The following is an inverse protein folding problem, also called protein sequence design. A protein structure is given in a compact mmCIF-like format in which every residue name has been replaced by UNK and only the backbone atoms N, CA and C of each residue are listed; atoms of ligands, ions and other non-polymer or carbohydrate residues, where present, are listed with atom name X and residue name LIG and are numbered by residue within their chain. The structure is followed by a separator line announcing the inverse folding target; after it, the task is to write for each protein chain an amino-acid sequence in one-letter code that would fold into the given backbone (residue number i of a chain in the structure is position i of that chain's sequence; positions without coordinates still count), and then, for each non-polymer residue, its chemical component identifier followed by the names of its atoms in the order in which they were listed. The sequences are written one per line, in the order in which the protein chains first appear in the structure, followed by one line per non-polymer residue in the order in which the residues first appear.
data_IF_036821856517
#
_entry.id   IF_036821856517
#
_cell.length_a   1.000
_cell.length_b   1.000
_cell.length_c   1.000
_cell.angle_alpha   90.00
_cell.angle_beta   90.00
_cell.angle_gamma   90.00
#
_symmetry.space_group_name_H-M   'P 1'
#
loop_
_entity.id
_entity.type
_entity.pdbx_description
1 polymer ?
#
# COMPACT_ATOMS: atom_id res chain seq x y z
N UNK A 1 -11.16 -2.33 15.31
CA UNK A 1 -10.47 -3.99 15.35
C UNK A 1 -8.67 -3.60 15.23
N UNK A 2 -8.69 -4.89 16.26
CA UNK A 2 -7.25 -4.90 16.60
C UNK A 2 -6.14 -5.91 15.30
N UNK A 3 -5.67 -5.48 13.97
CA UNK A 3 -4.72 -6.18 13.27
C UNK A 3 -3.16 -5.94 13.23
N UNK A 4 -2.65 -6.73 11.94
CA UNK A 4 -1.09 -6.23 11.59
C UNK A 4 -1.27 -6.50 9.82
N UNK A 5 -0.08 -6.11 9.67
CA UNK A 5 0.28 -6.07 8.50
C UNK A 5 0.89 -7.21 8.04
N UNK A 6 0.64 -8.27 7.26
CA UNK A 6 1.21 -9.74 6.92
C UNK A 6 2.56 -9.52 6.48
N UNK A 7 3.29 -8.50 5.82
CA UNK A 7 4.40 -8.46 5.39
C UNK A 7 5.66 -8.69 6.35
N UNK A 8 5.08 -8.84 7.77
CA UNK A 8 6.01 -9.54 8.68
C UNK A 8 5.99 -10.95 8.75
N UNK A 9 5.34 -11.76 8.31
CA UNK A 9 5.25 -13.12 8.36
C UNK A 9 5.54 -13.66 6.70
N UNK A 10 7.22 -13.59 6.60
CA UNK A 10 7.50 -13.99 5.01
C UNK A 10 7.28 -15.41 5.25
N UNK A 11 7.24 -15.98 3.94
CA UNK A 11 7.29 -17.59 3.78
C UNK A 11 5.96 -18.45 4.48
N UNK A 12 5.06 -17.40 4.67
CA UNK A 12 4.03 -18.65 5.34
C UNK A 12 3.11 -18.28 3.97
N UNK A 13 2.08 -19.19 4.17
CA UNK A 13 0.99 -19.03 3.24
C UNK A 13 -0.41 -18.45 3.76
N UNK A 14 -1.10 -17.66 2.64
CA UNK A 14 -2.37 -17.48 3.10
C UNK A 14 -2.94 -17.73 4.00
N UNK A 15 -3.65 -18.77 4.18
CA UNK A 15 -3.96 -20.08 5.08
C UNK A 15 -3.10 -20.18 6.58
N UNK A 16 -2.14 -20.12 6.37
CA UNK A 16 -1.21 -20.34 7.44
C UNK A 16 -1.08 -18.84 8.22
N UNK A 17 -1.47 -17.90 7.91
CA UNK A 17 -1.02 -16.03 8.09
C UNK A 17 -2.77 -16.33 8.69
N UNK A 18 -3.62 -16.83 7.85
CA UNK A 18 -5.30 -16.30 8.60
C UNK A 18 -4.90 -17.28 9.48
N UNK A 19 -4.68 -18.28 9.92
CA UNK A 19 -5.33 -19.58 11.08
C UNK A 19 -4.45 -18.78 12.30
N UNK A 20 -3.18 -17.97 12.05
CA UNK A 20 -2.39 -17.82 13.09
C UNK A 20 -3.45 -16.51 13.36
N UNK A 21 -3.45 -15.71 12.77
CA UNK A 21 -4.08 -14.40 13.25
C UNK A 21 -5.69 -14.82 13.85
N UNK A 22 -6.12 -15.09 13.36
CA UNK A 22 -7.32 -16.46 14.31
C UNK A 22 -7.08 -16.50 15.57
N UNK A 23 -6.49 -17.41 15.62
CA UNK A 23 -5.15 -17.86 16.69
C UNK A 23 -5.23 -17.46 17.78
N UNK A 24 -4.43 -16.36 17.04
CA UNK A 24 -3.87 -15.15 18.20
C UNK A 24 -5.14 -13.93 18.46
N UNK A 25 -6.41 -14.02 18.01
CA UNK A 25 -7.55 -13.32 18.36
C UNK A 25 -7.41 -11.62 17.70
N UNK A 26 -6.49 -11.91 16.40
CA UNK A 26 -6.46 -10.66 15.92
C UNK A 26 -7.88 -10.45 14.86
N UNK A 27 -8.81 -9.27 14.88
CA UNK A 27 -10.02 -9.32 14.17
C UNK A 27 -9.64 -8.68 12.89
N UNK A 28 -8.51 -8.28 12.30
CA UNK A 28 -8.37 -7.90 11.09
C UNK A 28 -6.72 -8.17 10.71
N UNK A 29 -6.26 -7.97 9.28
CA UNK A 29 -5.02 -8.27 8.88
C UNK A 29 -5.42 -7.19 7.79
N UNK A 30 -4.00 -6.67 7.60
CA UNK A 30 -3.71 -5.58 5.93
C UNK A 30 -2.74 -6.52 5.08
N UNK A 31 -3.42 -7.14 4.42
CA UNK A 31 -2.41 -8.57 3.29
C UNK A 31 -1.45 -8.16 2.38
N UNK A 32 -0.55 -8.34 2.62
CA UNK A 32 0.92 -7.98 1.68
C UNK A 32 0.19 -8.72 0.32
N UNK A 33 0.63 -7.96 -1.03
CA UNK A 33 -0.18 -7.99 -2.52
C UNK A 33 1.12 -7.66 -3.37
N UNK A 34 2.61 -7.66 -2.66
CA UNK A 34 3.65 -7.81 -3.46
C UNK A 34 3.74 -8.92 -4.50
N UNK A 35 4.56 -8.25 -5.76
CA UNK A 35 4.48 -9.20 -7.01
C UNK A 35 6.01 -10.60 -6.34
N UNK A 36 5.46 -11.47 -6.82
CA UNK A 36 5.93 -12.65 -6.27
C UNK A 36 7.70 -12.51 -6.88
N UNK A 37 8.28 -12.03 -6.33
CA UNK A 37 9.53 -11.80 -6.96
C UNK A 37 10.77 -11.93 -5.84
N UNK A 38 11.87 -12.10 -5.77
CA UNK A 38 12.93 -12.42 -4.61
C UNK A 38 13.33 -10.77 -4.25
N UNK A 39 12.38 -10.32 -2.80
CA UNK A 39 12.82 -8.65 -3.06
C UNK A 39 14.58 -8.47 -2.30
N UNK A 40 14.90 -7.48 -2.56
CA UNK A 40 16.33 -7.01 -2.33
C UNK A 40 15.95 -6.63 -1.01
N UNK A 41 14.50 -6.11 -0.36
CA UNK A 41 14.75 -5.61 1.13
C UNK A 41 13.67 -6.43 1.99
N UNK A 42 14.00 -6.10 3.32
CA UNK A 42 13.00 -7.09 4.56
C UNK A 42 11.50 -6.29 3.87
N UNK A 43 10.77 -7.15 4.13
CA UNK A 43 9.11 -7.30 3.78
C UNK A 43 8.78 -6.70 2.66
N UNK A 44 9.30 -6.20 1.76
CA UNK A 44 9.38 -6.14 -0.18
C UNK A 44 9.47 -7.77 -0.23
N UNK A 45 8.40 -7.50 -0.91
CA UNK A 45 8.57 -9.30 -2.14
C UNK A 45 7.40 -10.26 -0.95
N UNK A 46 6.85 -9.91 -0.03
CA UNK A 46 5.81 -10.49 0.39
C UNK A 46 4.43 -10.65 0.13
N UNK A 47 3.99 -11.88 -0.28
CA UNK A 47 3.01 -11.64 -1.31
C UNK A 47 2.14 -13.10 -0.14
N UNK A 48 1.01 -12.64 0.02
CA UNK A 48 0.07 -13.85 0.81
C UNK A 48 -1.17 -13.90 -0.17
N UNK A 49 -1.55 -12.95 -0.91
CA UNK A 49 -2.39 -13.09 -2.47
C UNK A 49 -1.80 -12.28 -3.58
N UNK A 50 -1.71 -12.96 -4.52
CA UNK A 50 -1.72 -12.87 -5.69
C UNK A 50 -2.22 -12.41 -6.24
N UNK A 51 -2.28 -10.73 -6.96
CA UNK A 51 -3.73 -10.02 -7.07
C UNK A 51 -3.68 -10.24 -8.34
N UNK A 52 -2.52 -10.00 -9.14
CA UNK A 52 -3.10 -10.62 -10.80
C UNK A 52 -4.10 -11.76 -11.01
N UNK A 53 -3.45 -12.89 -10.17
CA UNK A 53 -4.09 -14.28 -10.27
C UNK A 53 -5.82 -14.11 -9.49
N UNK A 54 -6.05 -13.08 -8.43
CA UNK A 54 -7.31 -13.27 -7.96
C UNK A 54 -8.14 -12.18 -9.26
N UNK A 55 -7.46 -11.19 -10.17
CA UNK A 55 -8.46 -10.81 -11.15
C UNK A 55 -8.56 -11.75 -12.36
N UNK A 56 -8.00 -12.65 -12.42
CA UNK A 56 -8.16 -13.72 -14.08
C UNK A 56 -8.19 -15.19 -13.25
N UNK A 57 -8.62 -15.58 -12.31
CA UNK A 57 -9.29 -16.74 -11.87
C UNK A 57 -10.57 -16.74 -9.68
N UNK A 58 -11.22 -17.19 -10.81
CA UNK A 58 -12.22 -16.75 -9.91
C UNK A 58 -12.26 -17.61 -8.49
N UNK A 59 -12.27 -18.53 -9.02
CA UNK A 59 -11.82 -19.83 -7.67
C UNK A 59 -11.24 -19.04 -6.42
N UNK A 60 -9.71 -19.13 -7.06
CA UNK A 60 -8.57 -18.51 -6.50
C UNK A 60 -9.12 -17.56 -5.65
N UNK A 61 -10.08 -16.41 -6.16
CA UNK A 61 -10.64 -15.29 -5.50
C UNK A 61 -11.63 -15.72 -4.28
N UNK A 62 -12.57 -16.63 -4.60
CA UNK A 62 -13.63 -17.23 -3.93
C UNK A 62 -13.04 -17.92 -2.92
N UNK A 63 -11.69 -18.38 -2.79
CA UNK A 63 -11.13 -19.40 -2.15
C UNK A 63 -10.80 -18.35 -0.73
N UNK A 64 -10.35 -17.09 -1.15
CA UNK A 64 -9.40 -16.02 -0.88
C UNK A 64 -10.56 -15.08 0.70
N UNK A 65 -11.74 -15.31 -0.31
CA UNK A 65 -13.08 -14.73 0.52
C UNK A 65 -13.55 -15.60 1.99
N UNK A 66 -13.94 -16.57 1.15
CA UNK A 66 -14.51 -17.99 2.07
C UNK A 66 -13.37 -18.26 3.27
N UNK A 67 -12.12 -18.47 2.72
CA UNK A 67 -11.17 -18.81 4.06
C UNK A 67 -11.24 -17.40 5.09
N UNK A 68 -10.85 -16.36 4.73
CA UNK A 68 -11.71 -15.12 5.78
C UNK A 68 -12.79 -15.57 6.57
N UNK A 69 -13.72 -15.60 5.90
CA UNK A 69 -14.94 -15.86 6.51
C UNK A 69 -15.02 -16.86 7.22
N UNK A 70 -14.00 -17.81 7.43
CA UNK A 70 -14.11 -19.42 8.23
C UNK A 70 -13.23 -18.76 9.08
N UNK A 71 -12.21 -18.12 9.29
CA UNK A 71 -11.22 -17.94 9.74
C UNK A 71 -11.97 -16.45 11.07
N UNK A 72 -12.84 -16.09 10.70
CA UNK A 72 -13.54 -15.19 11.13
C UNK A 72 -12.46 -13.90 11.23
N UNK A 73 -11.76 -13.75 10.16
CA UNK A 73 -11.04 -12.65 10.45
C UNK A 73 -10.98 -11.73 9.07
N UNK A 74 -10.58 -10.60 9.46
CA UNK A 74 -11.66 -9.41 8.04
C UNK A 74 -9.97 -9.40 7.48
N UNK A 75 -10.14 -8.93 6.12
CA UNK A 75 -9.14 -8.08 5.54
C UNK A 75 -9.60 -7.06 5.59
N UNK A 76 -8.38 -5.95 6.20
CA UNK A 76 -8.95 -4.38 6.22
C UNK A 76 -8.29 -3.98 5.24
N UNK A 77 -7.43 -4.15 4.60
CA UNK A 77 -6.69 -3.72 3.67
C UNK A 77 -5.85 -4.75 2.44
N UNK A 78 -5.39 -4.49 1.01
CA UNK A 78 -4.83 -4.86 0.50
C UNK A 78 -3.70 -4.41 0.32
N UNK A 79 -2.61 -4.47 0.52
CA UNK A 79 -1.41 -3.91 0.68
C UNK A 79 0.03 -3.76 -0.37
N UNK A 80 -0.06 -2.75 -0.96
CA UNK A 80 1.80 -2.66 -1.96
C UNK A 80 1.72 -1.26 -1.69
N UNK A 81 3.14 -1.39 -1.00
CA UNK A 81 4.41 -0.13 -0.70
C UNK A 81 5.34 0.24 -1.65
N UNK A 82 5.08 0.22 -3.17
CA UNK A 82 6.42 0.45 -4.12
C UNK A 82 6.89 1.87 -3.72
N UNK A 83 7.71 2.64 -4.59
CA UNK A 83 7.93 3.36 -5.31
C UNK A 83 7.39 4.01 -6.60
N UNK A 84 6.16 4.32 -6.83
CA UNK A 84 5.75 4.93 -7.82
C UNK A 84 6.35 5.60 -8.42
N UNK A 85 7.12 6.41 -8.00
CA UNK A 85 7.46 7.58 -8.51
C UNK A 85 9.06 7.82 -8.59
N UNK A 86 9.63 6.81 -8.44
CA UNK A 86 11.41 6.37 -8.54
C UNK A 86 11.64 7.43 -10.02
N UNK A 87 12.82 7.22 -10.10
CA UNK A 87 13.50 7.99 -11.21
C UNK A 87 13.70 7.29 -12.32
N UNK A 88 13.47 5.95 -12.18
CA UNK A 88 14.05 4.75 -13.39
C UNK A 88 12.16 4.89 -13.80
N UNK A 89 11.85 4.94 -14.78
CA UNK A 89 10.50 4.79 -15.60
C UNK A 89 9.97 3.95 -15.99
N UNK A 90 10.99 2.79 -16.37
CA UNK A 90 10.29 1.17 -16.41
C UNK A 90 10.02 0.61 -15.07
N UNK A 91 10.71 0.93 -13.74
CA UNK A 91 10.66 0.94 -12.71
C UNK A 91 8.95 1.60 -11.82
N UNK A 92 8.86 2.61 -12.50
CA UNK A 92 8.18 2.84 -12.44
C UNK A 92 6.62 2.98 -12.74
N UNK A 93 6.64 2.51 -13.71
CA UNK A 93 5.95 2.41 -14.88
C UNK A 93 4.97 0.26 -14.22
N UNK A 94 6.00 -0.17 -14.20
CA UNK A 94 5.85 -1.52 -13.56
C UNK A 94 5.11 -1.40 -12.03
N UNK A 95 5.42 -0.46 -10.96
CA UNK A 95 5.08 -0.58 -9.62
C UNK A 95 3.71 -0.17 -10.45
N UNK A 96 2.90 1.18 -11.39
CA UNK A 96 1.65 1.40 -11.12
C UNK A 96 1.09 0.58 -11.86
N UNK A 97 1.53 -0.30 -12.30
CA UNK A 97 0.29 -1.23 -13.53
C UNK A 97 0.47 -2.60 -12.00
N UNK A 98 1.12 -2.94 -11.29
CA UNK A 98 0.51 -3.85 -10.32
C UNK A 98 -0.34 -2.89 -8.96
N UNK A 99 0.36 -1.80 -8.77
CA UNK A 99 -0.51 -1.17 -8.50
C UNK A 99 -2.23 -0.84 -8.40
N UNK A 100 -2.05 -0.85 -9.89
CA UNK A 100 -3.32 -0.72 -10.13
C UNK A 100 -4.24 -2.50 -10.61
N UNK A 101 -3.56 -3.50 -10.61
CA UNK A 101 -3.67 -4.95 -9.99
C UNK A 101 -4.39 -4.86 -9.10
N UNK A 102 -3.89 -4.80 -7.75
CA UNK A 102 -3.71 -4.71 -6.21
C UNK A 102 -5.52 -3.83 -6.34
N UNK A 103 -6.05 -2.59 -6.70
CA UNK A 103 -7.15 -2.02 -6.76
C UNK A 103 -7.64 -2.85 -7.21
N UNK A 104 -7.77 -3.35 -8.48
CA UNK A 104 -8.72 -4.25 -9.82
C UNK A 104 -9.20 -5.91 -8.64
N UNK A 105 -8.06 -6.42 -7.86
CA UNK A 105 -8.07 -7.49 -6.75
C UNK A 105 -9.13 -6.87 -5.62
N UNK A 106 -8.70 -5.47 -5.16
CA UNK A 106 -9.44 -5.18 -3.70
C UNK A 106 -10.95 -4.80 -4.20
N UNK A 107 -11.09 -4.52 -5.38
CA UNK A 107 -12.67 -4.40 -5.89
C UNK A 107 -13.08 -5.84 -5.74
N UNK A 108 -12.48 -6.58 -6.35
CA UNK A 108 -13.23 -8.09 -6.81
C UNK A 108 -13.28 -9.26 -5.40
N UNK A 109 -12.30 -8.81 -4.06
CA UNK A 109 -12.85 -9.67 -3.48
C UNK A 109 -13.45 -8.89 -2.22
N UNK A 110 -13.92 -7.62 -2.60
CA UNK A 110 -15.21 -6.76 -1.72
C UNK A 110 -14.47 -6.23 -0.31
N UNK A 111 -13.21 -6.09 -0.62
CA UNK A 111 -12.42 -5.33 0.05
C UNK A 111 -12.21 -3.86 0.68
N UNK A 112 -12.58 -2.73 -0.68
CA UNK A 112 -12.46 -1.69 -0.63
C UNK A 112 -11.57 -0.75 -0.01
N UNK A 113 -10.19 -1.33 0.16
CA UNK A 113 -9.52 -0.22 0.38
C UNK A 113 -7.98 -1.09 -0.03
N UNK A 114 -6.60 0.08 -0.33
CA UNK A 114 -5.32 -0.28 -0.94
C UNK A 114 -4.85 0.13 0.04
N UNK A 115 -3.67 -0.18 0.81
CA UNK A 115 -2.41 0.66 1.20
C UNK A 115 -1.58 1.16 0.74
N UNK A 116 -0.78 1.94 0.26
CA UNK A 116 0.63 2.38 -0.43
C UNK A 116 1.00 3.67 0.22
N UNK A 117 2.25 3.28 -1.18
CA UNK A 117 2.94 5.22 -0.42
C UNK A 117 2.36 5.65 -1.74
N UNK A 118 2.83 7.06 -1.45
CA UNK A 118 3.04 7.93 -2.71
C UNK A 118 3.77 8.13 -3.47
N UNK A 119 5.17 7.37 -2.99
CA UNK A 119 6.42 7.68 -3.68
C UNK A 119 7.13 9.05 -3.94
N UNK A 120 8.24 8.63 -3.98
CA UNK A 120 9.16 10.49 -4.14
C UNK A 120 10.33 10.10 -5.03
N UNK A 121 10.99 10.95 -6.39
CA UNK A 121 11.97 10.66 -7.54
C UNK A 121 12.73 11.51 -6.01
N UNK A 122 13.65 11.10 -5.79
CA UNK A 122 14.71 11.33 -4.41
C UNK A 122 15.89 12.32 -5.10
N UNK A 123 16.43 12.73 -5.93
CA UNK A 123 17.25 13.10 -6.95
C UNK A 123 16.79 14.78 -7.25
N UNK A 124 14.83 14.83 -6.80
CA UNK A 124 14.27 16.06 -7.17
C UNK A 124 13.45 16.62 -5.88
N UNK A 125 13.35 17.85 -5.86
CA UNK A 125 12.70 18.37 -4.64
C UNK A 125 11.23 18.17 -4.47
N UNK A 126 11.00 18.78 -3.29
CA UNK A 126 9.21 18.95 -2.72
C UNK A 126 8.74 19.40 -4.21
N UNK A 127 8.80 20.57 -4.58
CA UNK A 127 7.57 21.14 -6.02
C UNK A 127 7.99 20.38 -6.70
N UNK A 128 8.86 19.76 -7.61
CA UNK A 128 9.20 19.13 -8.36
C UNK A 128 8.27 17.36 -8.31
N UNK A 129 8.86 16.93 -7.39
CA UNK A 129 7.22 15.67 -6.87
C UNK A 129 6.73 16.12 -6.74
N UNK A 130 5.85 17.23 -6.35
CA UNK A 130 4.06 17.44 -6.67
C UNK A 130 3.71 17.80 -7.94
N UNK A 131 4.35 17.86 -9.01
CA UNK A 131 4.60 17.90 -10.19
C UNK A 131 4.44 16.53 -10.64
N UNK A 132 5.14 15.30 -10.39
CA UNK A 132 5.16 14.01 -10.85
C UNK A 132 4.03 13.75 -9.81
N UNK A 133 3.13 13.89 -9.04
CA UNK A 133 2.16 13.58 -8.66
C UNK A 133 1.04 14.00 -9.70
N UNK A 134 1.19 14.99 -10.01
CA UNK A 134 -0.10 15.39 -11.15
C UNK A 134 -0.01 14.38 -12.49
N UNK A 135 1.07 13.57 -12.77
CA UNK A 135 1.23 12.99 -13.88
C UNK A 135 1.00 11.49 -13.96
N UNK A 136 1.68 11.31 -12.47
CA UNK A 136 1.46 9.38 -12.55
C UNK A 136 0.32 8.91 -11.69
N UNK A 137 -0.52 10.27 -10.69
CA UNK A 137 -1.22 9.73 -9.59
C UNK A 137 -2.92 10.38 -10.47
N UNK A 138 -3.30 11.04 -11.33
CA UNK A 138 -4.54 10.75 -11.76
C UNK A 138 -5.15 9.93 -12.26
N UNK A 139 -4.21 8.98 -13.26
CA UNK A 139 -5.18 7.19 -14.06
C UNK A 139 -5.48 6.37 -12.91
N UNK A 140 -4.48 6.18 -11.82
CA UNK A 140 -4.60 5.63 -10.79
C UNK A 140 -5.47 6.00 -9.57
N UNK A 141 -5.79 6.90 -9.25
CA UNK A 141 -6.76 7.63 -8.56
C UNK A 141 -8.42 7.43 -9.09
N UNK A 142 -8.35 7.95 -10.77
CA UNK A 142 -9.92 7.39 -11.35
C UNK A 142 -10.18 6.04 -11.16
N UNK A 143 -9.00 5.00 -11.91
CA UNK A 143 -9.56 3.56 -11.30
C UNK A 143 -9.79 3.36 -9.88
N UNK A 144 -9.06 3.85 -8.98
CA UNK A 144 -9.74 3.34 -7.52
C UNK A 144 -11.48 4.10 -7.48
N UNK A 145 -11.60 5.45 -8.21
CA UNK A 145 -13.12 5.62 -8.14
C UNK A 145 -14.20 4.92 -8.73
N UNK A 146 -13.63 4.42 -10.12
CA UNK A 146 -14.29 3.58 -10.67
C UNK A 146 -14.98 2.34 -10.04
N UNK A 147 -13.68 1.83 -9.23
CA UNK A 147 -13.48 0.72 -8.56
C UNK A 147 -14.62 0.88 -6.80
N UNK A 148 -14.82 1.85 -6.71
CA UNK A 148 -15.49 2.08 -5.26
C UNK A 148 -14.49 1.56 -4.11
N UNK A 149 -12.92 1.65 -4.70
CA UNK A 149 -11.81 1.37 -3.62
C UNK A 149 -11.23 2.94 -3.41
N UNK A 150 -10.98 2.72 -1.63
CA UNK A 150 -10.00 3.91 -1.48
C UNK A 150 -9.03 3.61 -1.10
N UNK A 151 -7.64 4.71 -1.72
CA UNK A 151 -6.38 4.54 -1.17
C UNK A 151 -5.75 5.31 -0.51
N UNK A 152 -5.21 4.25 1.01
CA UNK A 152 -4.91 4.90 1.87
C UNK A 152 -3.17 5.13 2.02
N UNK A 153 -2.89 6.52 2.05
CA UNK A 153 -1.19 6.71 1.76
C UNK A 153 -0.78 6.60 3.39
N UNK A 154 0.24 5.63 3.17
CA UNK A 154 1.30 5.70 4.52
C UNK A 154 1.93 7.07 4.91
N UNK A 155 2.25 7.33 5.65
CA UNK A 155 3.10 8.49 6.57
C UNK A 155 4.51 8.22 6.60
N UNK A 156 5.09 7.16 6.10
CA UNK A 156 6.35 6.52 6.63
C UNK A 156 7.38 7.36 5.60
N UNK A 157 8.39 7.92 6.40
CA UNK A 157 9.40 8.66 5.04
C UNK A 157 10.32 7.16 4.25
N UNK A 158 10.05 6.25 4.90
CA UNK A 158 11.13 5.27 3.98
C UNK A 158 12.44 5.56 3.76
N UNK A 159 13.24 6.08 4.87
CA UNK A 159 14.89 5.80 5.23
C UNK A 159 15.07 4.67 5.24
N UNK A 160 15.92 4.45 4.06
CA UNK A 160 16.55 3.00 4.35
C UNK A 160 18.54 2.96 4.50
N UNK A 161 18.60 4.23 4.17
CA UNK A 161 20.30 4.75 4.30
C UNK A 161 20.75 6.07 5.01
N UNK A 162 21.30 6.04 5.90
CA UNK A 162 21.82 7.74 6.67
C UNK A 162 22.03 8.66 5.95
N UNK A 163 22.25 8.50 4.17
CA UNK A 163 22.40 9.65 3.08
C UNK A 163 20.76 9.73 2.65
N UNK A 164 19.82 9.03 2.97
CA UNK A 164 18.71 9.49 2.48
C UNK A 164 17.76 10.42 3.73
N UNK A 165 18.21 10.09 4.59
CA UNK A 165 17.92 12.15 5.77
C UNK A 165 17.72 13.21 5.10
N UNK A 166 17.15 14.01 5.05
CA UNK A 166 15.25 13.73 5.43
C UNK A 166 14.23 13.33 4.67
N UNK A 167 15.05 13.16 3.09
CA UNK A 167 14.22 12.95 1.83
C UNK A 167 14.36 11.05 1.72
N UNK A 168 13.51 10.35 2.18
CA UNK A 168 13.11 9.24 1.91
C UNK A 168 12.26 9.07 0.35
N UNK A 169 12.07 7.86 0.24
CA UNK A 169 11.11 7.06 -0.87
C UNK A 169 10.00 7.63 -0.94
N UNK A 170 9.04 8.44 0.14
CA UNK A 170 8.27 8.58 -0.18
C UNK A 170 7.95 9.98 0.28
N UNK A 171 6.55 10.61 -0.25
CA UNK A 171 6.63 12.01 -0.49
C UNK A 171 5.64 12.93 0.98
N UNK A 172 4.88 12.04 1.09
CA UNK A 172 3.46 11.91 1.69
C UNK A 172 3.82 12.13 3.34
N UNK A 173 4.90 12.81 4.06
CA UNK A 173 5.44 12.35 5.25
C UNK A 173 4.92 13.24 6.31
N UNK A 174 4.85 14.89 5.78
CA UNK A 174 3.94 16.01 6.63
C UNK A 174 2.47 16.54 6.66
N UNK A 175 1.75 16.64 7.55
CA UNK A 175 1.04 17.47 7.20
C UNK A 175 0.87 18.86 6.12
N UNK A 176 1.79 19.43 5.60
CA UNK A 176 2.16 20.34 4.55
C UNK A 176 1.94 19.56 3.07
N UNK A 177 2.35 18.62 3.41
CA UNK A 177 2.37 17.99 1.98
C UNK A 177 1.08 17.04 1.71
N UNK A 178 0.37 16.80 2.90
CA UNK A 178 -0.32 16.07 2.51
C UNK A 178 -2.13 16.43 2.29
N UNK A 179 -1.57 17.55 2.60
CA UNK A 179 -2.64 19.28 1.73
C UNK A 179 -2.14 19.67 0.45
N UNK A 180 -1.28 19.58 0.21
CA UNK A 180 -0.91 19.76 -1.43
C UNK A 180 -1.12 18.54 -2.34
N UNK A 181 -0.42 17.77 -1.60
CA UNK A 181 -1.57 16.35 -2.36
C UNK A 181 -2.96 15.75 -2.92
N UNK A 182 -3.82 16.31 -1.61
CA UNK A 182 -5.13 16.21 -1.26
C UNK A 182 -5.62 17.55 -2.27
N UNK A 183 -5.03 18.51 -2.13
CA UNK A 183 -5.66 19.55 -2.91
C UNK A 183 -5.34 19.39 -5.15
N UNK A 184 -3.91 18.54 -5.14
CA UNK A 184 -3.52 17.86 -6.51
C UNK A 184 -4.70 17.04 -6.37
N UNK A 185 -4.66 15.76 -5.83
CA UNK A 185 -5.77 14.83 -6.47
C UNK A 185 -7.11 15.04 -6.44
N UNK A 186 -7.90 15.68 -5.36
CA UNK A 186 -8.97 16.23 -5.35
C UNK A 186 -10.15 14.74 -5.13
N UNK A 187 -9.84 14.01 -4.43
CA UNK A 187 -10.50 13.26 -4.51
C UNK A 187 -11.14 12.28 -3.47
N UNK A 188 -12.23 11.62 -2.90
CA UNK A 188 -12.76 11.50 -1.81
C UNK A 188 -12.19 9.41 -1.56
N UNK A 189 -11.81 9.19 -2.48
CA UNK A 189 -10.94 8.11 -2.34
C UNK A 189 -9.58 8.04 -2.20
N UNK A 190 -8.91 9.08 -1.63
CA UNK A 190 -7.85 9.40 -1.15
C UNK A 190 -7.63 9.49 -0.16
N UNK A 191 -6.84 8.99 1.14
CA UNK A 191 -6.58 9.22 2.55
C UNK A 191 -4.94 8.39 2.64
N UNK A 192 -5.17 9.19 4.56
CA UNK A 192 -4.21 8.53 5.34
C UNK A 192 -4.21 7.22 5.88
N UNK A 193 -3.37 6.40 5.95
CA UNK A 193 -2.66 5.71 6.45
C UNK A 193 -1.86 5.90 7.56
N UNK A 194 -2.89 6.31 8.86
CA UNK A 194 -1.78 7.04 9.67
C UNK A 194 -1.01 6.32 10.76
N UNK A 195 0.57 6.24 10.64
CA UNK A 195 1.17 5.54 11.54
C UNK A 195 1.61 6.86 12.47
N UNK A 196 1.46 7.08 13.32
CA UNK A 196 1.90 7.71 14.44
C UNK A 196 4.04 7.80 14.96
N UNK A 197 4.09 6.36 14.72
CA UNK A 197 5.37 6.22 14.96
C UNK A 197 6.68 7.31 14.10
N UNK A 198 6.18 6.98 12.90
CA UNK A 198 7.14 8.27 11.87
C UNK A 198 7.33 9.61 12.21
N UNK A 199 6.08 10.10 13.07
CA UNK A 199 5.98 11.46 13.48
C UNK A 199 7.20 11.67 14.36
N UNK A 200 6.94 10.74 15.58
CA UNK A 200 7.62 10.60 16.44
C UNK A 200 9.21 10.62 16.16
N UNK A 201 9.65 9.61 14.69
CA UNK A 201 11.41 9.91 14.56
C UNK A 201 11.24 11.00 14.04
N UNK A 202 10.65 11.93 13.26
CA UNK A 202 10.22 13.01 12.79
C UNK A 202 10.54 14.20 13.88
N UNK A 203 10.35 13.99 15.05
CA UNK A 203 10.30 14.72 15.79
C UNK A 203 8.91 16.28 16.06
N UNK A 204 7.73 15.04 15.08
CA UNK A 204 6.57 16.34 14.94
C UNK A 204 5.95 15.31 15.96
N UNK A 205 4.77 16.56 16.18
CA UNK A 205 3.79 16.25 17.32
C UNK A 205 2.94 15.27 16.61
N UNK A 206 2.26 14.54 17.13
CA UNK A 206 1.61 13.76 16.62
C UNK A 206 0.15 13.36 16.92
N UNK A 207 -0.10 14.68 18.35
CA UNK A 207 -1.54 14.38 18.65
C UNK A 207 -2.03 15.27 17.97
#
# INVERSE_FOLDING_TARGET
KLGFITSILDSWTYEEMMDFASGQGFECVEVACWPQEKAERRYAGVSHIDAERVNQDDAYAEHIVEYAKKSGVEISALAYYPNVMVADKEKSATAVEHLKQVILASKKLGVGMVTTFIGRDQTKNIQENLELVKEIWPPIIKLAEECDVKIAIENCPMLFGKEQWPGGQNLMTTPPIWREVFRILDSDHLGINYDPSHFIWQMIDYI
#
